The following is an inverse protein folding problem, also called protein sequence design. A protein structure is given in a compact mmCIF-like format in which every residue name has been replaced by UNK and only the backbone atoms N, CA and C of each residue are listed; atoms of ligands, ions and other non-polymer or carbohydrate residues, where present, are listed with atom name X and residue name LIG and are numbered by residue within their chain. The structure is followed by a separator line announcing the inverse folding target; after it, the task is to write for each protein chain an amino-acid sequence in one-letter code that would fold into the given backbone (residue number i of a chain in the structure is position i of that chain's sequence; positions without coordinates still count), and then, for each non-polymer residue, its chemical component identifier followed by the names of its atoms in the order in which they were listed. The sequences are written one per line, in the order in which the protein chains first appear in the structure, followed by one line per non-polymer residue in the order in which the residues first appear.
data_IF_685135527791
#
_entry.id   IF_685135527791
#
_cell.length_a   1.000
_cell.length_b   1.000
_cell.length_c   1.000
_cell.angle_alpha   90.00
_cell.angle_beta   90.00
_cell.angle_gamma   90.00
#
_symmetry.space_group_name_H-M   'P 1'
#
loop_
_entity.id
_entity.type
_entity.pdbx_description
1 polymer ?
#
# COMPACT_ATOMS: atom_id res chain seq x y z
N UNK A 1 -52.37 14.47 47.92
CA UNK A 1 -51.95 13.84 45.83
C UNK A 1 -51.04 13.72 45.82
N UNK A 2 -50.92 12.24 44.99
CA UNK A 2 -49.73 11.44 44.97
C UNK A 2 -48.50 11.78 43.82
N UNK A 3 -46.86 11.36 43.85
CA UNK A 3 -46.57 10.81 43.00
C UNK A 3 -44.87 10.89 43.31
N UNK A 4 -44.92 9.52 44.03
CA UNK A 4 -42.90 8.93 44.14
C UNK A 4 -42.53 8.83 42.64
N UNK A 5 -41.59 9.59 42.22
CA UNK A 5 -40.68 8.74 41.23
C UNK A 5 -39.06 9.23 41.61
N UNK A 6 -38.93 8.77 42.43
CA UNK A 6 -36.96 8.37 42.86
C UNK A 6 -37.18 7.65 41.43
N UNK A 7 -35.53 8.49 41.10
CA UNK A 7 -34.45 7.98 40.58
C UNK A 7 -33.49 8.42 39.76
N UNK A 8 -32.48 8.72 40.43
CA UNK A 8 -30.70 9.22 39.94
C UNK A 8 -31.21 8.81 38.31
N UNK A 9 -31.07 9.97 37.38
CA UNK A 9 -30.54 9.10 35.67
C UNK A 9 -28.86 9.73 36.06
N UNK A 10 -28.39 8.31 36.59
CA UNK A 10 -26.84 8.14 35.91
C UNK A 10 -27.48 7.17 35.24
N UNK A 11 -26.59 7.02 33.50
CA UNK A 11 -26.86 6.60 32.93
C UNK A 11 -28.05 6.65 31.55
N UNK A 12 -27.77 7.26 30.53
CA UNK A 12 -27.06 5.91 29.42
C UNK A 12 -26.92 7.09 28.15
N UNK A 13 -25.88 7.59 27.60
CA UNK A 13 -25.40 7.74 26.54
C UNK A 13 -24.00 7.63 26.27
N UNK A 14 -23.35 6.11 26.86
CA UNK A 14 -22.05 6.09 26.55
C UNK A 14 -22.04 5.03 25.14
N UNK A 15 -23.06 4.48 24.63
CA UNK A 15 -22.81 3.78 23.58
C UNK A 15 -23.10 4.73 21.76
N UNK A 16 -22.51 5.81 21.39
CA UNK A 16 -22.60 6.29 20.50
C UNK A 16 -20.97 6.36 20.30
N UNK A 17 -20.28 5.47 20.85
CA UNK A 17 -18.72 6.10 20.63
C UNK A 17 -17.76 5.00 20.62
N UNK A 18 -17.90 3.83 20.34
CA UNK A 18 -17.38 2.77 20.32
C UNK A 18 -17.71 1.85 19.01
N UNK A 19 -18.67 1.81 18.69
CA UNK A 19 -19.07 0.83 17.55
C UNK A 19 -18.40 1.85 15.98
N UNK A 20 -18.62 3.37 15.92
CA UNK A 20 -17.64 4.18 15.04
C UNK A 20 -16.45 4.05 14.49
N UNK A 21 -15.51 3.40 16.18
CA UNK A 21 -13.97 3.40 15.98
C UNK A 21 -13.29 1.86 15.40
N UNK A 22 -14.14 1.08 15.23
CA UNK A 22 -13.61 -0.26 14.23
C UNK A 22 -14.62 -0.18 12.92
N UNK A 23 -13.95 0.76 11.76
CA UNK A 23 -13.97 0.98 10.49
C UNK A 23 -14.01 -0.56 10.01
N UNK A 24 -14.22 -1.19 9.73
CA UNK A 24 -14.15 -2.36 8.92
C UNK A 24 -13.33 -2.19 7.51
N UNK A 25 -13.33 -1.33 6.61
CA UNK A 25 -12.98 -0.72 5.73
C UNK A 25 -11.62 -0.14 6.01
N UNK A 26 -10.92 0.49 7.29
CA UNK A 26 -9.93 0.92 7.75
C UNK A 26 -8.73 -0.17 8.15
N UNK A 27 -9.34 -1.06 8.46
CA UNK A 27 -8.66 -2.26 9.29
C UNK A 27 -8.44 -3.05 7.98
N UNK A 28 -9.09 -3.46 7.09
CA UNK A 28 -8.96 -4.61 5.89
C UNK A 28 -8.07 -3.68 5.04
N UNK A 29 -7.96 -2.16 4.73
CA UNK A 29 -7.53 -1.29 4.24
C UNK A 29 -5.97 -1.18 4.82
N UNK A 30 -5.79 -1.06 6.21
CA UNK A 30 -4.48 -1.36 6.76
C UNK A 30 -3.68 -2.65 6.78
N UNK A 31 -4.64 -3.43 6.71
CA UNK A 31 -3.48 -5.04 6.53
C UNK A 31 -3.55 -5.01 5.01
N UNK A 32 -3.68 -5.24 4.01
CA UNK A 32 -3.46 -5.29 2.84
C UNK A 32 -2.55 -4.01 2.57
N UNK A 33 -2.59 -3.00 2.88
CA UNK A 33 -1.14 -2.08 2.70
C UNK A 33 0.13 -3.27 2.65
N UNK A 34 0.08 -2.96 4.46
CA UNK A 34 1.25 -3.74 5.14
C UNK A 34 1.29 -5.04 4.73
N UNK A 35 0.31 -5.75 3.89
CA UNK A 35 1.40 -7.09 3.32
C UNK A 35 1.55 -7.02 2.72
N UNK A 36 1.22 -6.31 1.26
CA UNK A 36 1.41 -5.97 0.48
C UNK A 36 3.18 -5.56 -0.09
N UNK A 37 3.42 -4.78 1.15
CA UNK A 37 4.85 -3.79 1.61
C UNK A 37 5.32 -4.99 2.27
N UNK A 38 5.25 -5.66 2.90
CA UNK A 38 5.99 -7.02 3.47
C UNK A 38 6.26 -8.33 2.18
N UNK A 39 5.78 -7.99 1.55
CA UNK A 39 5.86 -9.09 0.08
C UNK A 39 6.75 -8.08 -0.97
N UNK A 40 6.30 -7.13 -1.36
CA UNK A 40 7.42 -6.22 -1.92
C UNK A 40 8.65 -6.09 -1.63
N UNK A 41 8.93 -5.97 0.18
CA UNK A 41 10.08 -6.20 0.33
C UNK A 41 11.06 -7.25 0.31
N UNK A 42 10.20 -8.26 0.64
CA UNK A 42 10.77 -9.75 0.80
C UNK A 42 11.14 -10.23 -1.46
N UNK A 43 10.58 -9.87 -1.66
CA UNK A 43 10.98 -9.76 -3.39
C UNK A 43 12.50 -8.77 -3.44
N UNK A 44 12.44 -7.23 -2.89
CA UNK A 44 13.19 -6.78 -3.19
C UNK A 44 14.96 -7.64 -2.33
N UNK A 45 14.67 -7.78 -1.09
CA UNK A 45 15.19 -8.76 -0.31
C UNK A 45 16.06 -9.66 -1.23
N UNK A 46 15.16 -10.36 -1.96
CA UNK A 46 15.69 -11.77 -2.91
C UNK A 46 16.45 -11.57 -4.03
N UNK A 47 16.01 -10.17 -4.70
CA UNK A 47 16.68 -9.31 -5.31
C UNK A 47 18.15 -9.08 -5.58
N UNK A 48 18.46 -8.20 -3.94
CA UNK A 48 19.21 -8.10 -3.34
C UNK A 48 20.18 -8.71 -3.02
N UNK A 49 19.93 -10.02 -2.35
CA UNK A 49 21.10 -11.17 -2.80
C UNK A 49 21.27 -11.87 -3.82
N UNK A 50 20.67 -11.86 -5.05
CA UNK A 50 21.14 -12.30 -6.25
C UNK A 50 21.85 -11.45 -7.19
N UNK A 51 22.00 -10.21 -6.56
CA UNK A 51 23.03 -9.11 -7.07
C UNK A 51 24.00 -9.32 -6.77
N UNK A 52 24.50 -10.20 -5.76
CA UNK A 52 26.01 -10.67 -5.05
C UNK A 52 25.93 -11.54 -5.55
N UNK A 53 27.65 -11.11 -6.62
CA UNK A 53 28.17 -12.24 -7.42
C UNK A 53 28.58 -13.54 -7.18
N UNK A 54 28.78 -13.45 -5.70
CA UNK A 54 28.96 -14.86 -5.62
C UNK A 54 27.51 -15.78 -6.07
N UNK A 55 26.75 -15.12 -5.27
CA UNK A 55 25.17 -15.62 -5.56
C UNK A 55 24.79 -15.91 -6.95
N UNK A 56 24.75 -14.41 -8.04
CA UNK A 56 24.86 -14.52 -9.13
C UNK A 56 25.59 -15.81 -10.20
N UNK A 57 26.71 -16.00 -9.68
CA UNK A 57 27.66 -16.63 -10.28
C UNK A 57 27.55 -18.50 -10.12
N UNK A 58 26.49 -18.93 -9.58
CA UNK A 58 26.35 -19.97 -8.82
C UNK A 58 24.96 -20.29 -9.85
N UNK A 59 24.52 -19.19 -10.56
CA UNK A 59 22.84 -19.21 -10.96
C UNK A 59 23.50 -19.46 -12.34
N UNK A 60 22.51 -20.07 -13.56
CA UNK A 60 22.82 -20.16 -14.85
C UNK A 60 22.56 -18.61 -14.87
N UNK A 61 22.71 -18.01 -16.39
CA UNK A 61 22.50 -16.62 -17.41
C UNK A 61 20.76 -16.28 -17.11
N UNK A 62 20.09 -17.76 -17.47
CA UNK A 62 18.93 -17.46 -17.61
C UNK A 62 18.01 -17.42 -16.28
N UNK A 63 18.00 -18.05 -15.73
CA UNK A 63 17.88 -18.13 -14.38
C UNK A 63 18.10 -16.81 -13.95
N UNK A 64 19.20 -16.11 -13.63
CA UNK A 64 19.91 -15.12 -13.27
C UNK A 64 18.83 -13.79 -13.60
N UNK A 65 18.71 -13.42 -15.15
CA UNK A 65 17.78 -13.01 -15.86
C UNK A 65 16.57 -12.70 -15.33
N UNK A 66 15.98 -14.38 -15.64
CA UNK A 66 14.32 -14.24 -15.00
C UNK A 66 14.08 -13.58 -13.43
N UNK A 67 15.10 -13.78 -12.94
CA UNK A 67 15.16 -13.26 -11.63
C UNK A 67 14.76 -11.72 -11.16
N UNK A 68 15.63 -11.13 -11.95
CA UNK A 68 16.01 -10.11 -11.84
C UNK A 68 14.78 -9.34 -12.69
N UNK A 69 14.80 -9.36 -13.87
CA UNK A 69 13.76 -9.27 -15.14
C UNK A 69 12.48 -9.14 -14.03
N UNK A 70 11.33 -10.49 -14.14
CA UNK A 70 10.49 -10.59 -13.58
C UNK A 70 10.43 -10.54 -12.15
N UNK A 71 11.00 -10.90 -11.27
CA UNK A 71 10.56 -10.66 -9.74
C UNK A 71 10.85 -8.74 -9.70
N UNK A 72 11.64 -8.50 -10.33
CA UNK A 72 11.72 -6.76 -10.24
C UNK A 72 10.99 -6.31 -10.70
N UNK A 73 10.17 -6.86 -12.16
CA UNK A 73 8.42 -5.96 -12.55
C UNK A 73 7.80 -6.33 -11.66
N UNK A 74 7.88 -7.49 -10.53
CA UNK A 74 6.63 -7.90 -9.91
C UNK A 74 6.85 -7.05 -8.93
N UNK A 75 8.60 -6.98 -7.80
CA UNK A 75 8.57 -5.86 -6.56
C UNK A 75 7.92 -4.76 -7.04
N UNK A 76 8.36 -3.91 -8.28
CA UNK A 76 7.97 -2.65 -8.98
C UNK A 76 6.77 -2.49 -8.70
N UNK A 77 5.36 -3.52 -9.32
CA UNK A 77 4.17 -3.53 -9.24
C UNK A 77 3.58 -3.57 -7.64
N UNK A 78 4.03 -4.38 -7.25
CA UNK A 78 3.61 -4.38 -5.77
C UNK A 78 4.07 -3.08 -5.29
N UNK A 79 4.84 -2.83 -5.00
CA UNK A 79 5.69 -1.19 -4.45
C UNK A 79 4.65 -0.24 -5.05
N UNK A 80 4.28 -0.48 -6.15
CA UNK A 80 3.20 1.03 -6.83
C UNK A 80 1.60 0.58 -6.17
N UNK A 81 1.47 -0.85 -6.00
CA UNK A 81 0.24 -0.99 -5.83
C UNK A 81 0.50 -0.42 -4.20
N UNK A 82 1.29 -0.48 -3.17
CA UNK A 82 0.96 -0.66 -2.46
C UNK A 82 1.18 0.89 -1.10
N UNK A 83 1.64 1.88 -2.53
CA UNK A 83 1.85 3.19 -2.36
C UNK A 83 0.67 3.33 -2.72
N UNK A 84 -0.28 3.12 -3.71
CA UNK A 84 -1.87 3.99 -4.33
C UNK A 84 -2.37 3.47 -3.44
N UNK A 85 -2.75 2.41 -2.67
CA UNK A 85 -3.60 2.12 -2.05
C UNK A 85 -3.09 2.83 -0.25
N UNK A 86 -2.20 3.10 -0.19
CA UNK A 86 -1.51 3.85 0.92
C UNK A 86 -2.06 5.36 0.73
N UNK A 87 -2.19 5.76 -0.70
CA UNK A 87 -2.48 7.53 -1.03
C UNK A 87 -4.37 7.52 -1.59
N UNK A 88 -4.63 6.31 -1.60
CA UNK A 88 -6.30 6.15 -2.24
C UNK A 88 -6.95 7.33 -1.68
N UNK A 89 -7.27 7.95 -0.10
CA UNK A 89 -8.17 8.75 0.71
C UNK A 89 -7.33 10.00 0.24
N UNK A 90 -5.99 10.25 -0.22
CA UNK A 90 -5.05 11.28 0.19
C UNK A 90 -5.50 11.82 -1.33
N UNK A 91 -5.31 11.13 -2.59
CA UNK A 91 -5.54 11.37 -3.98
C UNK A 91 -6.81 12.63 -4.48
N UNK A 92 -8.20 11.93 -3.22
CA UNK A 92 -9.76 12.61 -3.83
C UNK A 92 -9.69 13.82 -2.07
N UNK A 93 -8.88 14.02 -1.34
CA UNK A 93 -8.36 15.34 -0.47
C UNK A 93 -7.62 16.54 -0.98
N UNK A 94 -8.67 17.38 -1.36
CA UNK A 94 -8.05 18.64 -2.03
C UNK A 94 -7.38 19.43 -0.91
N UNK A 95 -7.75 19.05 0.18
CA UNK A 95 -6.65 19.43 1.34
C UNK A 95 -5.28 19.52 1.19
N UNK A 96 -4.71 18.66 0.83
CA UNK A 96 -3.25 18.27 1.00
C UNK A 96 -2.61 18.96 -0.07
N UNK A 97 -3.41 19.92 -1.02
CA UNK A 97 -2.25 20.66 -1.57
C UNK A 97 -1.75 22.14 -0.88
N UNK A 98 -0.92 21.85 0.26
CA UNK A 98 -0.49 23.21 1.00
C UNK A 98 0.12 23.92 -0.24
N UNK A 99 0.11 25.50 -0.41
CA UNK A 99 1.12 25.93 -0.92
C UNK A 99 1.27 25.19 -2.84
N UNK A 100 0.38 24.66 -3.47
CA UNK A 100 0.52 24.54 -4.75
C UNK A 100 1.59 22.70 -4.86
N UNK A 101 2.24 22.72 -4.09
CA UNK A 101 3.40 21.27 -3.73
C UNK A 101 2.70 19.93 -3.95
N UNK A 102 2.69 19.58 -5.03
CA UNK A 102 2.01 17.89 -4.42
C UNK A 102 2.80 17.11 -3.73
N UNK A 103 1.84 16.01 -3.16
CA UNK A 103 2.51 15.25 -2.13
C UNK A 103 3.62 14.54 -3.07
N UNK A 104 4.64 14.69 -2.01
CA UNK A 104 5.81 13.47 -2.22
C UNK A 104 5.59 12.25 -2.66
N UNK A 105 4.51 11.83 -2.42
CA UNK A 105 4.07 10.13 -2.79
C UNK A 105 3.40 10.10 -4.48
N UNK A 106 3.35 11.42 -5.22
CA UNK A 106 2.55 11.50 -6.47
C UNK A 106 3.86 11.55 -7.11
N UNK A 107 5.10 12.26 -7.04
CA UNK A 107 5.71 12.44 -7.45
C UNK A 107 6.56 10.85 -7.68
N UNK A 108 6.79 10.09 -6.23
CA UNK A 108 7.12 8.71 -5.80
C UNK A 108 6.51 8.07 -6.94
N UNK A 109 5.13 7.90 -7.41
CA UNK A 109 4.40 6.72 -8.28
C UNK A 109 4.73 6.88 -9.23
N UNK A 110 4.81 8.72 -9.98
CA UNK A 110 4.81 9.20 -11.40
C UNK A 110 5.91 8.48 -11.97
N UNK A 111 7.27 7.96 -11.73
CA UNK A 111 8.18 7.46 -12.05
C UNK A 111 7.48 5.66 -12.87
N UNK A 112 6.98 5.24 -11.50
CA UNK A 112 7.26 3.76 -11.53
C UNK A 112 5.88 3.33 -12.58
N UNK A 113 4.77 3.96 -12.21
CA UNK A 113 3.70 4.32 -13.43
C UNK A 113 3.95 3.62 -14.92
N UNK A 114 5.32 4.83 -15.02
CA UNK A 114 5.49 4.96 -16.67
C UNK A 114 6.43 3.78 -16.97
N UNK A 115 7.31 3.43 -16.06
CA UNK A 115 7.71 2.13 -16.32
C UNK A 115 7.20 0.85 -16.39
N UNK A 116 6.18 0.78 -15.24
CA UNK A 116 5.22 -0.31 -15.91
C UNK A 116 4.24 0.08 -17.51
N UNK A 117 3.86 1.35 -17.63
CA UNK A 117 3.37 1.30 -18.96
C UNK A 117 4.01 1.10 -20.18
N UNK A 118 5.57 1.48 -19.89
CA UNK A 118 5.95 1.03 -20.87
C UNK A 118 6.23 -0.63 -20.98
N UNK A 119 7.04 -0.92 -20.13
CA UNK A 119 6.82 -2.66 -19.99
C UNK A 119 5.98 -3.21 -20.87
N UNK A 120 4.36 -2.75 -20.35
CA UNK A 120 3.21 -3.08 -20.50
C UNK A 120 2.74 -2.97 -22.26
N UNK A 121 3.49 -2.00 -23.06
CA UNK A 121 3.51 -1.79 -24.16
C UNK A 121 4.57 -2.21 -24.93
N UNK A 122 5.39 -2.63 -24.34
CA UNK A 122 6.29 -3.35 -25.35
C UNK A 122 6.46 -5.14 -24.87
N UNK A 123 5.45 -5.24 -23.99
CA UNK A 123 4.73 -6.58 -23.83
C UNK A 123 3.68 -7.62 -25.31
N UNK A 124 2.76 -5.97 -25.33
CA UNK A 124 2.10 -5.86 -26.80
C UNK A 124 2.65 -6.46 -27.83
N UNK A 125 2.21 -7.70 -28.42
CA UNK A 125 2.86 -8.07 -29.90
C UNK A 125 2.74 -6.74 -30.92
N UNK A 126 3.51 -5.65 -30.94
CA UNK A 126 3.40 -5.17 -32.29
C UNK A 126 4.03 -6.01 -33.85
#
# INVERSE_FOLDING_TARGET
DPTDTSCSTGHINRSKNKEDAWIEHDVWRMEIYVSLGIVALAILALLAVTSVPSVSNSLTWREFHYIQSKLGTVSLLLGTIHALIFAWNKWVDIKQFVWYTPPTFMIAVFLPIIVLFCEAILFLPC
#
